data_IF_539610950613
#
_entry.id   IF_539610950613
#
_cell.length_a   1.000
_cell.length_b   1.000
_cell.length_c   1.000
_cell.angle_alpha   90.00
_cell.angle_beta   90.00
_cell.angle_gamma   90.00
#
_symmetry.space_group_name_H-M   'P 1'
#
loop_
_entity.id
_entity.type
_entity.pdbx_description
1 polymer ?
#
# COMPACT_ATOMS: atom_id res chain seq x y z
N UNK A 1 -10.03 9.26 -19.41
CA UNK A 1 -8.57 9.01 -17.96
C UNK A 1 -7.46 8.12 -18.22
N UNK A 2 -6.12 8.44 -17.62
CA UNK A 2 -4.73 8.17 -18.02
C UNK A 2 -4.93 6.72 -17.09
N UNK A 3 -4.49 5.54 -17.61
CA UNK A 3 -4.13 4.17 -16.86
C UNK A 3 -3.24 4.10 -15.67
N UNK A 4 -3.70 3.43 -14.78
CA UNK A 4 -2.91 3.22 -13.75
C UNK A 4 -1.01 3.21 -14.41
N UNK A 5 0.23 3.85 -13.28
CA UNK A 5 1.17 3.52 -13.81
C UNK A 5 1.52 2.04 -13.25
N UNK A 6 2.63 1.55 -13.56
CA UNK A 6 2.92 -0.17 -13.21
C UNK A 6 2.70 0.11 -11.77
N UNK A 7 2.95 -1.56 -11.46
CA UNK A 7 2.31 -1.56 -10.09
C UNK A 7 3.47 -2.94 -10.04
N UNK A 8 3.92 -3.53 -9.05
CA UNK A 8 4.97 -4.74 -8.64
C UNK A 8 3.84 -5.46 -7.27
N UNK A 9 3.10 -6.66 -7.75
CA UNK A 9 2.77 -7.24 -7.21
C UNK A 9 2.76 -9.05 -6.55
N UNK A 10 2.92 -9.27 -5.47
CA UNK A 10 3.48 -10.41 -5.17
C UNK A 10 2.84 -11.26 -4.20
N UNK A 11 2.22 -12.10 -4.57
CA UNK A 11 1.44 -13.17 -3.86
C UNK A 11 2.10 -13.59 -3.15
N UNK A 12 1.59 -13.89 -1.26
CA UNK A 12 2.00 -13.93 -0.25
C UNK A 12 1.44 -15.69 0.31
N UNK A 13 0.11 -15.56 -0.34
CA UNK A 13 -0.67 -16.46 -0.24
C UNK A 13 -1.32 -16.77 -1.98
N UNK A 14 -2.32 -17.59 -1.49
CA UNK A 14 -3.48 -17.87 -2.90
C UNK A 14 -4.48 -16.27 -2.45
N UNK A 15 -4.43 -16.45 -1.55
CA UNK A 15 -5.75 -15.17 -1.35
C UNK A 15 -5.23 -13.60 -0.75
N UNK A 16 -4.12 -13.78 -0.13
CA UNK A 16 -2.84 -12.09 0.29
C UNK A 16 -2.30 -12.36 -0.64
N UNK A 17 -1.98 -10.60 -1.16
CA UNK A 17 -1.28 -10.15 -1.94
C UNK A 17 -0.39 -8.91 -1.64
N UNK A 18 0.61 -8.91 -1.65
CA UNK A 18 1.63 -7.14 -1.29
C UNK A 18 1.84 -6.32 -2.50
N UNK A 19 1.04 -5.34 -2.69
CA UNK A 19 0.82 -4.21 -3.65
C UNK A 19 1.62 -3.08 -3.87
N UNK A 20 2.72 -2.75 -4.24
CA UNK A 20 3.39 -1.64 -4.20
C UNK A 20 3.41 -0.97 -5.13
N UNK A 21 2.56 0.69 -5.01
CA UNK A 21 2.06 1.76 -5.85
C UNK A 21 3.06 2.97 -5.35
N UNK A 22 3.52 3.67 -6.82
CA UNK A 22 4.29 4.68 -6.86
C UNK A 22 3.19 6.13 -7.21
N UNK A 23 1.68 5.61 -7.24
CA UNK A 23 0.86 6.72 -7.26
C UNK A 23 -0.50 6.53 -6.61
N UNK A 24 -1.41 7.23 -6.28
CA UNK A 24 -2.56 7.30 -4.84
C UNK A 24 -3.40 7.79 -6.10
N UNK A 25 -4.05 7.32 -6.70
CA UNK A 25 -5.62 7.37 -7.13
C UNK A 25 -7.01 6.87 -6.26
N UNK A 26 -7.38 7.40 -6.26
CA UNK A 26 -9.52 7.38 -5.63
C UNK A 26 -9.55 5.76 -5.57
N UNK A 27 -9.59 5.08 -4.82
CA UNK A 27 -9.57 3.29 -4.64
C UNK A 27 -8.31 2.94 -5.56
N UNK A 28 -7.67 2.95 -5.63
CA UNK A 28 -6.94 2.91 -6.36
C UNK A 28 -6.62 1.11 -6.87
N UNK A 29 -6.26 0.25 -5.57
CA UNK A 29 -5.75 -1.00 -5.15
C UNK A 29 -7.26 -1.65 -5.47
N UNK A 30 -8.25 -1.22 -4.89
CA UNK A 30 -9.93 -1.78 -4.82
C UNK A 30 -10.07 -1.82 -6.61
N UNK A 31 -9.89 -0.44 -7.31
CA UNK A 31 -10.71 -0.60 -8.67
C UNK A 31 -9.77 -1.31 -9.61
N UNK A 32 -8.36 -1.74 -8.83
CA UNK A 32 -7.42 -2.71 -10.27
C UNK A 32 -7.70 -4.04 -9.74
N UNK A 33 -8.32 -4.67 -8.69
CA UNK A 33 -8.28 -5.60 -8.40
C UNK A 33 -9.93 -6.07 -8.93
N UNK A 34 -10.68 -5.32 -8.72
CA UNK A 34 -12.10 -5.05 -9.77
C UNK A 34 -12.50 -5.60 -11.14
N UNK A 35 -11.29 -4.83 -11.52
CA UNK A 35 -10.96 -4.69 -12.99
C UNK A 35 -10.40 -6.49 -13.53
N UNK A 36 -10.01 -6.56 -12.76
CA UNK A 36 -9.80 -8.48 -12.85
C UNK A 36 -10.39 -9.53 -12.40
N UNK A 37 -12.00 -9.01 -11.74
CA UNK A 37 -12.62 -9.68 -11.50
C UNK A 37 -12.62 -10.11 -9.82
N UNK A 38 -11.68 -9.77 -8.93
CA UNK A 38 -11.28 -10.06 -7.77
C UNK A 38 -11.66 -8.82 -7.04
N UNK A 39 -12.27 -9.63 -5.68
CA UNK A 39 -13.02 -8.70 -4.44
C UNK A 39 -11.75 -8.41 -3.45
N UNK A 40 -11.52 -6.69 -2.96
CA UNK A 40 -10.48 -6.49 -1.90
C UNK A 40 -11.71 -6.93 -0.58
N UNK A 41 -11.42 -8.06 0.25
CA UNK A 41 -11.63 -8.02 1.42
C UNK A 41 -11.36 -6.48 2.37
N UNK A 42 -9.87 -7.24 2.73
CA UNK A 42 -9.50 -6.36 3.66
C UNK A 42 -8.30 -5.78 2.82
N UNK A 43 -7.61 -4.74 3.44
CA UNK A 43 -6.79 -3.50 2.75
C UNK A 43 -6.14 -3.10 3.77
N UNK A 44 -5.00 -3.67 3.92
CA UNK A 44 -4.22 -2.64 5.10
C UNK A 44 -2.49 -2.49 4.52
N UNK A 45 -2.32 -0.92 4.68
CA UNK A 45 -1.22 -0.38 4.25
C UNK A 45 -0.19 -0.74 5.16
N UNK A 46 1.35 -1.36 4.63
CA UNK A 46 1.98 -1.50 5.88
C UNK A 46 3.31 -1.23 5.92
N UNK A 47 3.23 -0.04 4.31
CA UNK A 47 4.59 0.92 4.10
C UNK A 47 3.92 2.30 3.75
N UNK A 48 5.28 2.72 3.80
CA UNK A 48 5.65 3.84 2.49
C UNK A 48 6.57 4.55 2.54
N UNK A 49 7.32 4.54 1.11
CA UNK A 49 8.28 4.53 1.08
C UNK A 49 9.38 3.68 1.90
N UNK A 50 10.48 4.04 2.30
CA UNK A 50 11.28 3.33 3.14
C UNK A 50 10.78 3.16 4.53
N UNK A 51 9.70 3.80 5.10
CA UNK A 51 9.09 3.52 6.48
C UNK A 51 8.12 2.80 6.52
N UNK A 52 8.21 1.52 7.49
CA UNK A 52 7.53 0.25 7.63
C UNK A 52 6.62 0.85 9.43
N UNK A 53 5.33 0.15 8.47
CA UNK A 53 4.42 0.05 10.46
C UNK A 53 4.93 -0.62 11.20
N UNK A 54 5.52 -1.66 11.13
CA UNK A 54 6.57 -2.38 11.83
C UNK A 54 5.34 -3.14 12.60
N UNK A 55 5.88 -3.08 14.81
CA UNK A 55 4.97 -3.69 15.74
C UNK A 55 3.95 -2.75 16.33
N UNK A 56 3.44 -1.53 15.76
CA UNK A 56 2.89 -0.30 16.06
C UNK A 56 1.31 -0.87 15.72
N UNK A 57 0.27 -0.99 17.35
CA UNK A 57 -0.91 -1.65 17.59
C UNK A 57 -2.00 -0.64 17.10
N UNK A 58 -2.61 -0.93 16.06
CA UNK A 58 -4.23 -0.13 15.15
C UNK A 58 -4.77 0.39 16.75
N UNK A 59 -4.48 2.01 15.86
CA UNK A 59 -5.09 3.28 16.72
C UNK A 59 -3.62 3.73 17.85
N UNK A 60 -2.47 2.97 17.58
CA UNK A 60 -1.56 3.72 18.46
C UNK A 60 -0.89 4.79 17.25
N UNK A 61 -0.22 5.53 17.66
CA UNK A 61 1.20 6.49 16.52
C UNK A 61 2.27 6.47 17.22
N UNK A 62 3.25 6.83 16.70
CA UNK A 62 4.08 7.13 17.31
C UNK A 62 5.21 8.53 16.60
N UNK A 63 6.24 9.22 17.77
CA UNK A 63 7.05 9.92 16.26
C UNK A 63 7.95 9.93 16.16
N UNK A 64 8.30 10.37 14.73
CA UNK A 64 9.30 9.89 13.60
C UNK A 64 10.14 11.12 13.86
N UNK A 65 11.44 10.84 14.04
CA UNK A 65 12.59 11.97 13.64
C UNK A 65 12.16 12.76 12.25
N UNK A 66 12.71 14.29 12.84
CA UNK A 66 12.67 14.82 12.06
C UNK A 66 13.26 14.60 10.11
N UNK A 67 14.47 13.96 10.31
CA UNK A 67 15.22 13.49 9.03
C UNK A 67 14.67 12.18 8.72
N UNK A 68 13.87 11.48 8.92
CA UNK A 68 13.11 10.15 8.51
C UNK A 68 12.88 10.02 7.29
N UNK A 69 12.64 11.17 6.27
CA UNK A 69 12.34 11.07 4.75
C UNK A 69 13.42 11.62 4.45
N UNK A 70 15.00 11.89 5.05
CA UNK A 70 15.72 13.11 4.05
C UNK A 70 15.67 13.88 4.07
N UNK A 71 16.64 14.76 3.45
CA UNK A 71 16.26 16.37 2.83
C UNK A 71 15.81 15.80 1.58
N UNK A 72 14.47 16.43 1.47
CA UNK A 72 13.76 16.87 0.17
C UNK A 72 14.70 17.31 -1.20
#
# INVERSE_FOLDING_TARGET
>A
EKPCAPAELRFVTPLDAEVTLTEGKYHQVRRMFAAVGATVLALHRESFGALGLGDLPAGQWRELPLDTFGPR
#
